data_IF_095852172947
#
_entry.id   IF_095852172947
#
_cell.length_a   1.000
_cell.length_b   1.000
_cell.length_c   1.000
_cell.angle_alpha   90.00
_cell.angle_beta   90.00
_cell.angle_gamma   90.00
#
_symmetry.space_group_name_H-M   'P 1'
#
loop_
_entity.id
_entity.type
_entity.pdbx_description
1 polymer ?
#
# COMPACT_ATOMS: atom_id res chain seq x y z
N UNK A 1 -2.53 36.88 -3.16
CA UNK A 1 -3.18 35.52 -3.94
C UNK A 1 -2.89 34.44 -3.12
N UNK A 2 -3.86 33.69 -2.25
CA UNK A 2 -3.45 32.24 -1.76
C UNK A 2 -2.90 31.21 -2.68
N UNK A 3 -1.37 30.89 -2.11
CA UNK A 3 -0.19 29.98 -2.82
C UNK A 3 -1.46 28.94 -2.88
N UNK A 4 -1.35 28.37 -4.46
CA UNK A 4 -1.49 26.71 -4.52
C UNK A 4 -0.60 26.20 -4.66
N UNK A 5 -0.39 25.13 -4.13
CA UNK A 5 0.11 23.84 -4.21
C UNK A 5 -0.23 22.59 -5.29
N UNK A 6 0.58 22.14 -6.04
CA UNK A 6 -0.32 20.88 -6.90
C UNK A 6 0.95 19.59 -6.85
N UNK A 7 0.18 18.50 -6.43
CA UNK A 7 1.31 17.53 -6.02
C UNK A 7 0.70 16.42 -6.46
N UNK A 8 1.76 15.74 -7.56
CA UNK A 8 0.94 14.06 -8.35
C UNK A 8 1.28 13.29 -7.25
N UNK A 9 0.83 12.47 -6.81
CA UNK A 9 0.92 10.86 -6.27
C UNK A 9 1.24 9.58 -7.29
N UNK A 10 1.96 8.63 -7.27
CA UNK A 10 1.93 7.93 -7.95
C UNK A 10 2.20 6.30 -7.01
N UNK A 11 1.64 5.35 -7.63
CA UNK A 11 2.40 3.74 -7.07
C UNK A 11 1.56 2.96 -7.42
N UNK A 12 1.69 1.93 -7.51
CA UNK A 12 1.40 0.33 -7.95
C UNK A 12 -0.49 0.57 -7.08
N UNK A 13 -0.93 -0.10 -8.16
CA UNK A 13 -2.74 -0.53 -7.27
C UNK A 13 -2.59 -1.77 -6.71
N UNK A 14 -1.74 -2.02 -5.61
CA UNK A 14 -1.50 -2.76 -4.56
C UNK A 14 -2.09 -2.26 -2.97
N UNK A 15 -2.51 -2.66 -2.04
CA UNK A 15 -2.78 -1.78 -0.89
C UNK A 15 -1.02 -1.05 0.09
N UNK A 16 -0.33 -2.08 -0.14
CA UNK A 16 1.51 -1.67 0.00
C UNK A 16 1.84 -0.07 -0.71
N UNK A 17 0.64 -0.15 -1.67
CA UNK A 17 1.18 1.22 -2.60
C UNK A 17 0.22 2.35 -1.85
N UNK A 18 -0.73 1.82 -2.19
CA UNK A 18 -2.10 2.86 -1.56
C UNK A 18 -2.19 3.43 -0.22
N UNK A 19 -2.14 2.57 0.47
CA UNK A 19 -2.59 2.86 1.59
C UNK A 19 -1.62 4.02 2.45
N UNK A 20 0.07 4.09 2.03
CA UNK A 20 0.64 4.94 2.63
C UNK A 20 0.57 6.06 1.34
N UNK A 21 -0.09 6.13 0.35
CA UNK A 21 0.04 7.82 -0.32
C UNK A 21 -1.37 8.24 0.40
N UNK A 22 -2.17 7.32 0.55
CA UNK A 22 -3.45 8.10 1.19
C UNK A 22 -3.26 8.70 2.60
N UNK A 23 -2.19 8.31 3.32
CA UNK A 23 -1.54 8.67 4.16
C UNK A 23 -0.87 10.20 4.41
N UNK A 24 0.13 9.82 3.49
CA UNK A 24 0.90 11.41 2.94
C UNK A 24 0.06 12.20 2.16
N UNK A 25 -0.94 11.72 1.83
CA UNK A 25 -2.28 13.01 1.37
C UNK A 25 -2.57 13.76 2.37
N UNK A 26 -3.45 12.25 2.55
CA UNK A 26 -3.86 13.55 4.32
C UNK A 26 -3.35 14.34 5.35
N UNK A 27 -2.14 14.13 5.50
CA UNK A 27 -1.01 14.75 6.39
C UNK A 27 -0.99 16.10 5.17
N UNK A 28 -0.22 15.95 4.24
CA UNK A 28 -0.18 17.27 3.10
C UNK A 28 -1.50 18.09 3.43
N UNK A 29 -2.99 17.50 3.29
CA UNK A 29 -4.06 18.39 3.20
C UNK A 29 -4.07 19.04 4.79
N UNK A 30 -3.78 18.32 5.91
CA UNK A 30 -3.50 18.81 6.85
C UNK A 30 -2.71 20.14 7.25
N UNK A 31 -1.83 19.98 6.91
CA UNK A 31 -0.59 20.68 7.02
C UNK A 31 -0.53 22.15 5.79
N UNK A 32 -1.42 22.08 4.68
CA UNK A 32 -1.37 23.03 3.68
C UNK A 32 -2.48 23.64 4.23
N UNK A 33 -3.70 23.25 5.24
CA UNK A 33 -4.75 23.61 5.41
C UNK A 33 -4.32 25.14 6.32
N UNK A 34 -3.45 24.03 7.44
CA UNK A 34 -2.74 25.40 8.57
C UNK A 34 -2.18 26.09 8.40
N UNK A 35 -1.74 26.00 6.91
CA UNK A 35 -0.13 27.11 6.11
C UNK A 35 -0.79 28.20 5.28
N UNK A 36 -2.56 27.94 5.20
CA UNK A 36 -3.49 28.61 4.25
C UNK A 36 -2.73 28.50 3.08
N UNK A 37 -2.73 27.11 2.48
CA UNK A 37 -2.13 27.04 0.90
C UNK A 37 -3.26 26.23 0.74
N UNK A 38 -3.93 26.66 -0.47
CA UNK A 38 -4.74 25.24 -1.16
C UNK A 38 -3.64 24.48 -2.23
N UNK A 39 -4.42 22.99 -1.71
CA UNK A 39 -3.56 21.79 -2.00
C UNK A 39 -4.38 21.21 -3.20
N UNK A 40 -3.57 21.27 -4.38
CA UNK A 40 -4.62 20.11 -5.48
C UNK A 40 -3.71 18.81 -5.85
N UNK A 41 -4.62 18.02 -5.08
CA UNK A 41 -3.91 16.55 -4.92
C UNK A 41 -4.42 15.90 -6.30
N UNK A 42 -3.70 14.86 -6.62
CA UNK A 42 -4.10 14.09 -7.56
C UNK A 42 -3.16 12.64 -7.42
N UNK A 43 -3.80 11.81 -8.15
CA UNK A 43 -3.23 10.28 -8.35
C UNK A 43 -3.32 10.17 -9.88
N UNK A 44 -2.02 9.07 -9.72
CA UNK A 44 -1.51 8.89 -11.74
C UNK A 44 -1.01 7.62 -11.53
N UNK A 45 -1.75 6.48 -11.89
CA UNK A 45 -1.28 5.44 -12.10
C UNK A 45 -2.10 4.35 -12.14
N UNK A 46 -1.81 3.08 -11.67
CA UNK A 46 -2.55 1.63 -11.40
C UNK A 46 -3.50 1.64 -9.96
N UNK A 47 -4.34 2.19 -9.71
CA UNK A 47 -5.10 2.18 -8.93
C UNK A 47 -5.97 0.71 -8.25
N UNK A 48 -6.25 -0.15 -8.90
CA UNK A 48 -6.49 -2.04 -8.79
C UNK A 48 -8.22 -1.16 -8.39
N UNK A 49 -8.68 -1.82 -7.03
CA UNK A 49 -9.66 -1.76 -6.48
C UNK A 49 -10.06 -0.51 -5.16
N UNK A 50 -8.67 0.52 -5.51
CA UNK A 50 -9.01 1.38 -4.24
C UNK A 50 -8.79 3.02 -5.10
N UNK A 51 -9.76 3.24 -5.79
CA UNK A 51 -10.03 4.09 -6.39
C UNK A 51 -10.64 5.22 -5.45
N UNK A 52 -11.87 4.28 -4.84
CA UNK A 52 -13.02 4.89 -4.40
C UNK A 52 -12.28 5.68 -2.76
N UNK A 53 -11.06 4.32 -2.57
CA UNK A 53 -10.42 5.09 -1.39
C UNK A 53 -9.99 6.12 -1.66
N UNK A 54 -9.02 6.87 -2.80
CA UNK A 54 -8.20 7.44 -3.02
C UNK A 54 -9.44 8.86 -3.58
N UNK A 55 -10.35 8.45 -3.92
CA UNK A 55 -11.56 9.46 -4.34
C UNK A 55 -12.22 10.23 -3.01
N UNK A 56 -12.24 9.31 -1.82
CA UNK A 56 -12.86 9.72 -0.42
C UNK A 56 -11.95 10.26 0.62
N UNK A 57 -10.90 10.30 0.06
CA UNK A 57 -9.30 10.97 0.57
C UNK A 57 -9.71 12.66 -0.03
N UNK A 58 -10.25 12.66 -0.93
CA UNK A 58 -9.85 14.14 -1.97
C UNK A 58 -8.78 14.01 -2.49
N UNK A 59 -8.32 13.00 -2.86
CA UNK A 59 -7.08 12.84 -4.36
C UNK A 59 -7.99 12.41 -5.33
N UNK A 60 -8.04 13.28 -6.70
CA UNK A 60 -8.08 13.03 -7.90
C UNK A 60 -7.72 12.48 -8.57
N UNK A 61 -8.60 10.78 -8.62
CA UNK A 61 -8.05 9.84 -9.61
C UNK A 61 -8.23 9.68 -11.01
N UNK A 62 -6.79 9.49 -11.78
CA UNK A 62 -6.27 9.18 -13.11
C UNK A 62 -5.55 7.97 -13.34
N UNK A 63 -6.05 7.46 -13.98
CA UNK A 63 -5.68 6.08 -14.64
C UNK A 63 -4.41 6.08 -15.66
N UNK A 64 -3.40 5.34 -15.15
CA UNK A 64 -2.07 4.97 -16.41
C UNK A 64 -1.94 3.26 -16.93
N UNK A 65 -1.58 3.29 -17.61
CA UNK A 65 -1.57 1.85 -17.63
C UNK A 65 -0.72 1.35 -17.18
N UNK A 66 -0.84 0.43 -15.91
CA UNK A 66 -0.02 -0.39 -15.29
C UNK A 66 1.51 -1.36 -16.39
N UNK A 67 2.50 -0.95 -16.42
CA UNK A 67 3.44 -1.98 -16.95
C UNK A 67 4.53 -2.82 -15.68
N UNK A 68 4.52 -3.37 -16.06
CA UNK A 68 5.32 -4.37 -14.70
C UNK A 68 6.90 -4.89 -15.35
N UNK A 69 7.27 -3.89 -14.41
CA UNK A 69 9.26 -4.24 -14.88
C UNK A 69 9.68 -5.62 -14.37
N UNK A 70 9.99 -6.63 -15.06
CA UNK A 70 10.14 -8.09 -14.02
C UNK A 70 11.75 -8.01 -13.73
N UNK A 71 12.92 -8.62 -12.73
CA UNK A 71 13.71 -8.93 -12.88
C UNK A 71 14.80 -9.91 -13.62
N UNK A 72 13.61 -10.92 -14.24
CA UNK A 72 13.76 -12.14 -15.08
C UNK A 72 13.97 -11.60 -15.99
N UNK A 73 14.08 -12.70 -17.45
CA UNK A 73 13.56 -12.73 -18.49
C UNK A 73 12.20 -13.63 -19.02
N UNK A 74 11.10 -13.07 -18.73
CA UNK A 74 9.87 -13.39 -19.59
C UNK A 74 9.37 -12.81 -20.99
N UNK A 75 8.99 -14.20 -21.51
CA UNK A 75 8.04 -13.53 -22.89
C UNK A 75 7.00 -12.45 -22.54
N UNK A 76 6.71 -12.44 -21.76
CA UNK A 76 6.08 -11.05 -21.27
C UNK A 76 6.78 -9.80 -21.36
N UNK A 77 7.73 -9.76 -20.97
CA UNK A 77 8.82 -8.43 -21.03
C UNK A 77 8.25 -7.91 -22.76
N UNK A 78 8.32 -8.73 -23.63
CA UNK A 78 7.97 -8.11 -24.98
C UNK A 78 6.36 -7.29 -25.16
N UNK A 79 5.28 -7.57 -24.66
CA UNK A 79 4.21 -7.16 -24.19
C UNK A 79 4.49 -5.82 -23.20
N UNK A 80 5.34 -6.00 -22.04
CA UNK A 80 5.51 -5.35 -21.23
C UNK A 80 6.17 -3.93 -21.71
N UNK A 81 7.22 -3.96 -22.73
CA UNK A 81 7.51 -2.87 -23.18
C UNK A 81 7.19 -1.72 -24.00
N UNK A 82 6.51 -2.41 -25.25
CA UNK A 82 5.41 -1.33 -25.66
C UNK A 82 4.26 -1.06 -24.87
N UNK A 83 3.74 -1.48 -23.66
CA UNK A 83 2.50 -0.86 -22.30
C UNK A 83 3.80 0.22 -21.99
N UNK A 84 4.83 0.31 -21.94
CA UNK A 84 5.64 0.69 -21.18
C UNK A 84 5.59 2.27 -21.27
N UNK A 85 5.92 2.19 -23.00
CA UNK A 85 6.25 3.12 -23.84
C UNK A 85 4.73 3.99 -23.79
N UNK A 86 3.92 2.73 -24.02
CA UNK A 86 2.17 3.84 -24.16
C UNK A 86 2.02 4.42 -22.86
N UNK A 87 2.36 4.04 -21.50
CA UNK A 87 2.15 4.35 -20.21
C UNK A 87 3.14 5.69 -19.88
N UNK A 88 4.02 5.60 -20.53
CA UNK A 88 5.16 7.31 -20.60
C UNK A 88 3.92 8.12 -21.73
N UNK A 89 3.95 8.20 -22.63
CA UNK A 89 3.06 8.82 -23.47
C UNK A 89 1.51 9.79 -22.47
N UNK A 90 0.83 8.14 -22.00
CA UNK A 90 -0.17 9.10 -21.27
C UNK A 90 0.01 9.37 -19.85
N UNK A 91 0.90 9.37 -19.51
CA UNK A 91 1.70 10.37 -18.15
C UNK A 91 2.00 11.49 -18.34
N UNK A 92 2.69 11.67 -19.75
CA UNK A 92 3.70 13.04 -19.80
C UNK A 92 2.10 13.81 -20.37
N UNK A 93 1.04 13.36 -21.33
CA UNK A 93 0.14 14.20 -21.84
C UNK A 93 -0.78 14.17 -20.32
N UNK A 94 -0.74 13.39 -19.37
CA UNK A 94 -1.12 13.83 -18.37
C UNK A 94 -0.97 14.86 -17.44
N UNK A 95 0.10 14.63 -17.00
CA UNK A 95 1.03 15.81 -16.70
C UNK A 95 1.37 16.60 -16.99
N UNK A 96 1.50 17.17 -18.09
CA UNK A 96 1.58 18.49 -19.58
C UNK A 96 -0.14 18.94 -19.08
N UNK A 97 -1.29 18.29 -19.01
CA UNK A 97 -2.29 19.33 -18.71
C UNK A 97 -2.07 19.32 -17.22
N UNK A 98 -1.64 19.06 -15.93
CA UNK A 98 -1.45 19.25 -15.14
C UNK A 98 -0.58 20.23 -13.88
N UNK A 99 0.37 19.82 -14.68
CA UNK A 99 2.25 20.80 -14.56
C UNK A 99 1.70 20.53 -12.67
N UNK A 100 2.02 19.60 -12.40
CA UNK A 100 2.53 19.34 -11.15
C UNK A 100 3.68 20.15 -10.41
N UNK A 101 3.99 20.83 -9.25
CA UNK A 101 5.07 21.40 -8.39
C UNK A 101 5.68 20.37 -8.22
N UNK A 102 5.40 19.10 -7.44
CA UNK A 102 6.28 17.82 -7.28
C UNK A 102 5.58 16.76 -7.54
N UNK A 103 6.18 16.05 -7.23
CA UNK A 103 5.65 14.28 -7.96
C UNK A 103 6.09 13.45 -6.56
N UNK A 104 5.19 12.67 -5.77
CA UNK A 104 5.44 11.83 -4.49
C UNK A 104 5.28 10.32 -5.47
N UNK A 105 6.19 9.49 -5.53
CA UNK A 105 6.40 8.00 -5.78
C UNK A 105 6.64 7.22 -4.87
N UNK A 106 5.26 6.40 -4.86
CA UNK A 106 5.46 4.81 -3.72
C UNK A 106 6.00 3.80 -4.34
N UNK A 107 6.39 4.05 -6.07
CA UNK A 107 6.79 2.71 -6.73
C UNK A 107 5.52 2.00 -6.89
N UNK A 108 6.40 0.82 -7.60
CA UNK A 108 5.41 0.19 -8.09
C UNK A 108 5.01 0.02 -9.70
N UNK A 109 4.03 -1.27 -10.16
CA UNK A 109 3.76 -0.97 -11.86
C UNK A 109 3.20 0.36 -12.01
N UNK A 110 3.43 0.72 -13.08
CA UNK A 110 3.85 1.65 -13.87
C UNK A 110 4.39 3.21 -13.14
N UNK A 111 4.12 3.12 -11.91
CA UNK A 111 5.13 4.47 -10.97
C UNK A 111 6.00 4.73 -12.31
N UNK A 112 7.38 3.74 -12.41
CA UNK A 112 8.52 4.76 -13.66
C UNK A 112 8.04 5.39 -14.85
N UNK A 113 7.09 4.83 -15.10
CA UNK A 113 6.54 5.76 -16.16
C UNK A 113 6.12 7.34 -16.19
N UNK A 114 5.31 7.33 -14.93
CA UNK A 114 5.04 8.80 -14.26
C UNK A 114 6.54 9.64 -13.91
N UNK A 115 7.30 9.06 -13.40
CA UNK A 115 8.58 9.42 -12.95
C UNK A 115 9.58 9.95 -13.98
N UNK A 116 9.38 8.90 -15.04
CA UNK A 116 10.32 9.80 -16.39
C UNK A 116 9.24 10.75 -16.70
N UNK A 117 8.40 10.69 -16.88
CA UNK A 117 7.37 11.40 -17.68
C UNK A 117 7.43 12.96 -17.05
N UNK A 118 7.45 12.91 -15.24
CA UNK A 118 7.70 13.82 -14.78
C UNK A 118 9.38 14.68 -14.59
N UNK A 119 10.24 13.54 -14.81
CA UNK A 119 11.30 14.21 -15.30
C UNK A 119 11.83 15.03 -16.57
N UNK A 120 11.05 14.51 -17.65
CA UNK A 120 11.08 15.16 -18.56
C UNK A 120 10.67 16.39 -18.99
N UNK A 121 9.44 16.77 -17.71
CA UNK A 121 9.21 18.23 -17.30
C UNK A 121 9.67 18.97 -16.16
N UNK A 122 11.07 18.24 -16.14
CA UNK A 122 12.18 19.02 -15.13
C UNK A 122 11.12 18.90 -13.52
N UNK A 123 10.01 18.52 -13.49
CA UNK A 123 9.77 18.41 -12.41
C UNK A 123 10.04 17.57 -11.12
N UNK A 124 10.44 18.16 -9.85
CA UNK A 124 10.96 17.30 -8.83
C UNK A 124 9.97 16.39 -8.53
N UNK A 125 11.07 15.01 -8.10
CA UNK A 125 10.57 13.68 -7.84
C UNK A 125 11.09 13.74 -6.47
N UNK A 126 9.94 12.80 -5.54
CA UNK A 126 10.67 12.57 -4.66
C UNK A 126 9.85 10.83 -4.59
N UNK A 127 11.00 10.01 -3.61
CA UNK A 127 10.59 8.60 -3.89
C UNK A 127 10.25 8.29 -2.75
N UNK A 128 9.56 7.24 -2.24
CA UNK A 128 9.62 6.19 -0.84
C UNK A 128 9.78 4.97 -0.99
N UNK A 129 10.97 4.34 -0.49
CA UNK A 129 10.96 3.07 -0.47
C UNK A 129 10.36 2.23 1.40
N UNK A 130 9.70 1.26 0.83
CA UNK A 130 9.09 0.65 1.92
C UNK A 130 9.82 -0.52 2.50
N UNK A 131 10.43 -0.94 1.71
CA UNK A 131 10.83 -2.49 1.87
C UNK A 131 12.77 -2.34 2.37
N UNK A 132 12.77 -3.18 3.07
CA UNK A 132 14.79 -3.42 3.26
C UNK A 132 15.49 -2.95 2.10
N UNK A 133 14.85 -4.45 1.33
CA UNK A 133 15.39 -4.13 -0.21
C UNK A 133 14.99 -3.44 -1.08
N UNK A 134 15.13 -2.22 -1.78
CA UNK A 134 14.43 -1.86 -3.00
C UNK A 134 13.63 -2.61 -3.50
N UNK A 135 12.48 -2.16 -4.21
CA UNK A 135 12.29 -2.61 -5.12
C UNK A 135 12.65 -2.14 -6.72
N UNK A 136 12.82 -3.08 -7.80
CA UNK A 136 12.87 -2.11 -8.90
C UNK A 136 12.76 -1.49 -9.83
N UNK A 137 11.85 -0.89 -9.59
CA UNK A 137 10.90 0.30 -9.55
C UNK A 137 11.94 1.17 -9.44
N UNK A 138 11.40 1.47 -7.89
CA UNK A 138 12.54 2.58 -6.99
C UNK A 138 13.80 2.39 -7.44
N UNK A 139 14.57 1.46 -7.35
CA UNK A 139 15.61 2.13 -8.10
C UNK A 139 16.10 2.02 -9.06
N UNK A 140 15.71 2.45 -10.38
CA UNK A 140 15.42 2.99 -11.58
C UNK A 140 14.99 4.59 -10.87
N UNK A 141 13.97 4.33 -10.38
CA UNK A 141 13.62 5.78 -10.19
C UNK A 141 14.42 6.55 -9.55
N UNK A 142 15.02 6.06 -8.57
CA UNK A 142 16.08 6.59 -7.64
C UNK A 142 17.35 7.77 -9.07
N UNK A 143 17.59 7.47 -9.62
CA UNK A 143 18.42 8.00 -10.61
C UNK A 143 17.96 9.38 -11.51
N UNK A 144 16.53 9.30 -10.90
CA UNK A 144 16.29 10.66 -11.50
C UNK A 144 15.24 11.17 -10.16
N UNK A 145 15.07 10.92 -9.00
CA UNK A 145 14.83 11.54 -7.87
C UNK A 145 15.59 12.69 -7.53
N UNK A 146 14.98 13.76 -6.66
CA UNK A 146 15.52 14.71 -5.99
C UNK A 146 16.00 14.03 -4.72
N UNK A 147 15.18 13.49 -4.12
CA UNK A 147 15.02 13.06 -2.74
C UNK A 147 14.74 11.71 -2.36
N UNK A 148 14.89 10.54 -1.90
CA UNK A 148 14.61 9.14 -1.48
C UNK A 148 14.49 9.37 0.00
N UNK A 149 13.07 8.81 0.27
CA UNK A 149 12.70 8.14 1.35
C UNK A 149 12.98 6.92 2.00
N UNK A 150 13.25 6.62 3.14
CA UNK A 150 13.18 4.97 3.30
C UNK A 150 12.15 4.77 4.67
N UNK A 151 12.06 3.95 4.61
CA UNK A 151 10.94 3.11 6.03
C UNK A 151 11.85 2.30 7.02
N UNK A 152 13.45 1.90 6.10
CA UNK A 152 14.17 0.84 7.57
C UNK A 152 15.88 1.32 7.25
N UNK A 153 16.44 1.37 8.16
CA UNK A 153 17.78 2.02 8.56
C UNK A 153 18.27 0.65 7.45
N UNK A 154 19.07 1.20 6.94
CA UNK A 154 20.60 0.50 5.58
C UNK A 154 20.18 0.62 4.32
N UNK A 155 18.89 0.93 4.38
CA UNK A 155 18.24 0.66 2.98
C UNK A 155 18.82 2.12 1.48
N UNK A 156 19.47 2.87 2.65
CA UNK A 156 20.36 4.00 2.28
C UNK A 156 21.52 3.43 1.11
N UNK A 157 22.02 2.28 1.65
CA UNK A 157 23.09 1.83 0.59
C UNK A 157 22.81 1.41 -0.36
N UNK A 158 21.73 0.93 -0.89
CA UNK A 158 21.24 0.83 -2.08
C UNK A 158 21.38 1.98 -3.46
N UNK A 159 21.30 2.99 -3.17
CA UNK A 159 21.60 4.57 -3.54
C UNK A 159 22.48 5.57 -3.61
N UNK A 160 23.26 4.70 -3.78
CA UNK A 160 24.83 5.48 -3.36
C UNK A 160 24.86 6.96 -4.24
N UNK A 161 24.97 7.98 -3.65
CA UNK A 161 25.45 9.38 -4.00
C UNK A 161 24.68 10.00 -4.22
N UNK A 162 23.46 9.45 -3.78
CA UNK A 162 21.89 10.05 -3.39
C UNK A 162 21.34 10.60 -2.60
N UNK A 163 20.52 11.50 -2.19
CA UNK A 163 20.18 12.18 -0.82
C UNK A 163 18.99 11.19 -0.52
N UNK A 164 19.02 10.44 0.75
CA UNK A 164 18.25 9.58 1.62
C UNK A 164 18.18 10.02 2.68
N UNK A 165 16.70 10.09 3.11
CA UNK A 165 16.33 10.53 4.16
C UNK A 165 15.34 9.24 5.20
N UNK A 166 15.56 9.00 6.51
CA UNK A 166 14.87 7.55 7.09
C UNK A 166 13.93 8.35 7.82
N UNK A 167 12.54 8.00 7.41
CA UNK A 167 11.32 8.56 7.77
C UNK A 167 10.39 8.00 8.08
N UNK A 168 10.52 6.12 8.17
CA UNK A 168 9.69 5.24 8.64
C UNK A 168 8.53 4.90 7.69
N UNK A 169 7.57 3.89 7.56
CA UNK A 169 6.82 4.20 6.78
C UNK A 169 5.32 5.14 7.34
N UNK A 170 5.04 5.67 5.59
CA UNK A 170 3.69 6.70 6.24
C UNK A 170 2.28 5.57 7.04
N UNK A 171 2.20 6.02 8.14
CA UNK A 171 0.54 5.81 8.62
C UNK A 171 -0.33 6.15 8.66
N UNK A 172 -1.33 6.06 8.55
CA UNK A 172 -2.62 6.65 8.48
C UNK A 172 -3.04 6.80 10.11
N UNK A 173 -3.12 8.25 10.29
CA UNK A 173 -3.51 9.12 11.81
C UNK A 173 -4.41 7.62 12.76
N UNK A 174 -5.77 7.60 12.18
CA UNK A 174 -6.33 6.85 12.77
C UNK A 174 -5.78 5.26 13.31
N UNK A 175 -5.18 4.87 12.56
CA UNK A 175 -4.05 3.67 13.72
C UNK A 175 -3.39 3.99 14.66
N UNK A 176 -2.78 5.45 14.49
CA UNK A 176 -2.24 5.83 15.95
C UNK A 176 -2.75 6.22 16.69
N UNK A 177 -4.14 6.25 16.84
CA UNK A 177 -4.74 6.36 17.92
C UNK A 177 -4.51 5.28 18.84
N UNK A 178 -4.07 5.56 20.04
CA UNK A 178 -3.75 4.87 21.51
C UNK A 178 -4.77 4.26 21.72
N UNK A 179 -4.82 2.95 21.67
CA UNK A 179 -5.91 1.87 22.45
C UNK A 179 -4.88 1.85 23.43
N UNK A 180 -6.24 2.12 24.84
CA UNK A 180 -5.67 1.31 25.94
C UNK A 180 -6.04 0.32 26.25
N UNK A 181 -5.79 -0.34 27.10
CA UNK A 181 -6.16 -1.71 27.84
C UNK A 181 -8.05 -1.93 27.50
N UNK A 182 -8.91 -1.42 28.49
CA UNK A 182 -10.17 -1.00 28.29
C UNK A 182 -10.77 -0.78 26.93
N UNK A 183 -9.62 -0.25 26.35
CA UNK A 183 -10.49 -0.09 24.69
C UNK A 183 -10.36 -1.27 23.97
N UNK A 184 -9.26 -2.28 24.14
CA UNK A 184 -9.18 -3.40 23.75
C UNK A 184 -9.51 -4.20 24.12
N UNK A 185 -10.30 -4.67 25.32
CA UNK A 185 -11.13 -5.36 26.05
C UNK A 185 -12.27 -5.25 25.26
N UNK A 186 -13.05 -3.39 25.82
CA UNK A 186 -14.48 -3.49 24.99
C UNK A 186 -14.57 -3.96 23.45
N UNK A 187 -13.26 -4.12 22.69
CA UNK A 187 -13.23 -4.22 21.08
C UNK A 187 -13.17 -5.22 20.64
N UNK A 188 -12.44 -6.63 21.58
CA UNK A 188 -12.66 -7.54 21.63
C UNK A 188 -14.03 -8.02 21.63
N UNK A 189 -14.69 -7.54 22.87
CA UNK A 189 -16.00 -8.27 23.00
C UNK A 189 -17.14 -7.51 21.75
N UNK A 190 -16.66 -6.87 21.55
CA UNK A 190 -17.93 -5.94 20.43
C UNK A 190 -17.37 -6.96 18.71
N UNK A 191 -16.77 -7.73 18.82
CA UNK A 191 -16.34 -8.53 17.91
C UNK A 191 -16.92 -10.08 18.21
N UNK A 192 -17.16 -9.67 19.28
CA UNK A 192 -18.08 -11.13 19.77
C UNK A 192 -16.71 -12.61 20.31
N UNK A 193 -15.70 -11.88 20.19
CA UNK A 193 -14.16 -12.02 21.00
C UNK A 193 -14.44 -12.30 22.69
N UNK A 194 -13.90 -13.39 23.21
CA UNK A 194 -13.93 -13.46 24.83
C UNK A 194 -12.48 -12.58 24.95
N UNK A 195 -13.00 -11.36 26.16
CA UNK A 195 -12.03 -10.21 26.36
C UNK A 195 -10.98 -10.68 27.32
N UNK A 196 -11.28 -12.11 28.31
CA UNK A 196 -9.77 -13.08 28.64
C UNK A 196 -9.20 -13.91 28.11
N UNK A 197 -9.96 -14.20 26.66
CA UNK A 197 -8.77 -15.17 25.96
C UNK A 197 -7.96 -14.24 25.19
N UNK A 198 -6.67 -14.63 24.88
CA UNK A 198 -6.04 -14.38 23.73
C UNK A 198 -6.42 -14.39 22.38
N UNK A 199 -6.18 -13.28 21.69
CA UNK A 199 -6.74 -13.64 20.42
C UNK A 199 -5.76 -13.31 19.70
N UNK A 200 -5.27 -13.97 18.79
CA UNK A 200 -4.34 -14.07 17.22
C UNK A 200 -4.85 -13.27 16.30
N UNK A 201 -4.73 -12.17 15.67
CA UNK A 201 -4.67 -11.48 14.00
C UNK A 201 -4.23 -12.39 12.93
N UNK A 202 -4.49 -13.05 12.00
CA UNK A 202 -4.15 -13.97 11.61
C UNK A 202 -3.83 -13.08 10.15
N UNK A 203 -3.24 -12.87 9.18
CA UNK A 203 -2.80 -12.10 7.83
C UNK A 203 -2.54 -12.22 6.68
N UNK A 204 -2.37 -12.58 5.80
CA UNK A 204 -2.02 -12.94 4.47
C UNK A 204 -2.03 -11.98 3.36
N UNK A 205 -1.84 -10.99 3.95
CA UNK A 205 -2.07 -9.75 2.88
C UNK A 205 -3.40 -9.78 2.65
N UNK A 206 -3.53 -8.41 1.68
CA UNK A 206 -5.08 -7.86 0.87
C UNK A 206 -5.45 -9.19 -0.23
N UNK A 207 -4.91 -9.65 -0.76
CA UNK A 207 -5.09 -10.77 -1.41
C UNK A 207 -5.27 -12.32 -0.68
N UNK A 208 -4.90 -12.51 0.44
CA UNK A 208 -4.47 -13.40 1.35
C UNK A 208 -3.58 -14.39 1.22
N UNK A 209 -3.15 -15.08 1.89
CA UNK A 209 -2.06 -16.19 1.41
C UNK A 209 -2.32 -17.59 1.65
N UNK A 210 -2.16 -17.96 0.28
CA UNK A 210 -2.77 -20.25 0.55
C UNK A 210 -1.50 -20.48 2.01
N UNK A 211 -0.51 -20.98 1.66
CA UNK A 211 0.22 -21.45 2.24
C UNK A 211 -0.14 -20.96 4.16
N UNK A 212 -0.50 -19.45 4.54
CA UNK A 212 -0.66 -19.26 5.79
C UNK A 212 -2.14 -19.77 6.09
N UNK A 213 -3.04 -19.69 4.90
CA UNK A 213 -4.31 -20.44 5.36
C UNK A 213 -4.55 -21.76 5.57
N UNK A 214 -3.26 -22.32 4.67
CA UNK A 214 -3.79 -24.21 5.19
C UNK A 214 -3.16 -24.31 6.07
N UNK A 215 -1.34 -23.69 6.16
CA UNK A 215 -0.41 -23.89 7.83
C UNK A 215 -2.01 -23.21 8.94
N UNK A 216 -2.91 -22.75 9.30
CA UNK A 216 -3.65 -22.25 10.26
C UNK A 216 -4.72 -23.63 10.28
N UNK A 217 -5.53 -23.94 8.78
CA UNK A 217 -6.43 -25.15 9.06
C UNK A 217 -5.90 -26.37 9.76
N UNK A 218 -4.45 -26.48 9.09
CA UNK A 218 -3.79 -27.95 9.76
C UNK A 218 -3.84 -27.56 11.16
N UNK A 219 -3.70 -26.54 11.94
CA UNK A 219 -3.00 -26.59 13.40
C UNK A 219 -4.16 -25.99 13.96
N UNK A 220 -5.27 -25.80 13.58
CA UNK A 220 -6.58 -25.02 14.24
C UNK A 220 -7.61 -25.52 15.30
N UNK A 221 -7.62 -26.91 15.70
CA UNK A 221 -7.84 -27.36 16.55
C UNK A 221 -6.46 -27.07 17.98
N UNK A 222 -5.38 -27.22 17.87
CA UNK A 222 -4.43 -26.90 18.39
C UNK A 222 -4.55 -25.37 19.45
N UNK A 223 -4.49 -24.62 18.14
CA UNK A 223 -4.05 -23.10 18.52
C UNK A 223 -5.68 -22.58 19.07
N UNK A 224 -6.94 -22.62 19.04
CA UNK A 224 -8.14 -23.17 19.74
C UNK A 224 -8.13 -23.53 20.58
N UNK A 225 -7.37 -24.51 21.29
CA UNK A 225 -7.30 -24.85 23.21
C UNK A 225 -7.08 -23.84 23.79
N UNK A 226 -6.49 -22.47 23.12
CA UNK A 226 -5.97 -21.46 24.22
C UNK A 226 -5.31 -20.16 23.91
N UNK A 227 -6.49 -20.07 22.34
CA UNK A 227 -6.46 -18.52 21.61
C UNK A 227 -8.21 -18.63 21.10
N UNK A 228 -8.42 -17.20 20.47
CA UNK A 228 -9.62 -17.04 19.48
C UNK A 228 -8.99 -16.60 18.45
N UNK A 229 -8.66 -17.23 16.99
CA UNK A 229 -8.40 -16.52 15.96
C UNK A 229 -9.52 -15.68 15.08
N UNK A 230 -8.77 -14.57 14.63
CA UNK A 230 -9.70 -13.72 13.33
C UNK A 230 -8.57 -13.74 12.29
N UNK A 231 -8.87 -14.72 11.50
CA UNK A 231 -8.10 -14.46 10.47
C UNK A 231 -8.77 -14.05 9.15
N UNK A 232 -8.25 -13.33 8.45
CA UNK A 232 -7.96 -12.81 6.80
C UNK A 232 -7.06 -13.57 6.34
N UNK A 233 -8.60 -14.17 5.23
CA UNK A 233 -8.04 -15.52 4.14
C UNK A 233 -7.71 -15.10 2.73
N UNK A 234 -8.28 -13.56 2.71
CA UNK A 234 -8.71 -13.39 1.00
C UNK A 234 -9.90 -13.46 0.54
N UNK A 235 -10.67 -12.51 -0.31
CA UNK A 235 -12.01 -12.73 -0.74
C UNK A 235 -11.78 -14.08 -1.76
N UNK A 236 -10.84 -14.49 -2.13
CA UNK A 236 -10.72 -15.73 -3.37
C UNK A 236 -10.83 -16.92 -2.68
N UNK A 237 -9.96 -17.12 -1.77
CA UNK A 237 -10.17 -18.41 -0.32
C UNK A 237 -11.18 -18.16 0.82
N UNK A 238 -11.84 -16.93 0.82
CA UNK A 238 -12.66 -17.30 2.18
C UNK A 238 -14.01 -18.31 2.02
N UNK A 239 -14.43 -18.89 0.69
CA UNK A 239 -15.27 -19.64 0.59
C UNK A 239 -14.72 -21.20 1.38
N UNK A 240 -14.00 -21.28 0.30
CA UNK A 240 -13.17 -22.40 0.41
C UNK A 240 -12.29 -22.65 1.75
N UNK A 241 -12.14 -22.11 2.25
CA UNK A 241 -11.94 -21.89 3.88
C UNK A 241 -12.72 -21.94 4.95
N UNK A 242 -13.78 -21.57 4.80
CA UNK A 242 -15.12 -21.09 5.87
C UNK A 242 -15.26 -22.87 5.61
N UNK A 243 -15.74 -23.59 4.38
CA UNK A 243 -16.09 -24.83 4.30
C UNK A 243 -15.02 -25.94 4.92
N UNK A 244 -13.49 -25.61 5.08
CA UNK A 244 -13.16 -26.20 5.98
C UNK A 244 -13.07 -26.38 7.28
N UNK A 245 -12.67 -24.51 7.31
CA UNK A 245 -13.31 -24.28 9.30
C UNK A 245 -14.40 -25.28 9.54
N UNK A 246 -15.57 -24.88 9.27
CA UNK A 246 -16.92 -25.49 9.41
C UNK A 246 -16.52 -27.38 9.89
N UNK A 247 -15.96 -27.74 8.74
CA UNK A 247 -15.46 -29.44 8.81
C UNK A 247 -14.48 -29.34 9.78
N UNK A 248 -13.97 -28.70 10.41
CA UNK A 248 -12.92 -28.45 11.69
C UNK A 248 -13.92 -28.68 13.09
N UNK A 249 -14.64 -27.57 12.61
CA UNK A 249 -15.46 -27.27 14.14
C UNK A 249 -16.47 -28.43 14.13
N UNK A 250 -17.28 -29.03 13.24
CA UNK A 250 -18.03 -30.24 13.77
C UNK A 250 -17.16 -31.43 14.56
N UNK A 251 -15.81 -31.53 14.03
CA UNK A 251 -15.06 -32.54 15.19
C UNK A 251 -14.83 -31.95 16.81
N UNK A 252 -14.91 -30.96 16.82
CA UNK A 252 -14.41 -29.96 18.32
C UNK A 252 -15.27 -29.68 19.29
N UNK A 253 -15.28 -29.93 20.47
CA UNK A 253 -16.49 -29.43 21.38
C UNK A 253 -16.73 -28.28 21.01
N UNK A 254 -18.02 -27.72 21.55
CA UNK A 254 -19.17 -26.73 21.16
C UNK A 254 -18.37 -25.39 21.36
N UNK A 255 -17.61 -25.42 22.78
CA UNK A 255 -16.96 -24.59 23.52
C UNK A 255 -15.43 -23.86 22.99
N UNK A 256 -14.88 -24.94 22.16
CA UNK A 256 -13.71 -24.92 21.36
C UNK A 256 -13.69 -23.94 19.97
N UNK A 257 -15.14 -24.63 19.59
CA UNK A 257 -15.78 -24.07 17.79
C UNK A 257 -16.02 -23.04 17.74
N UNK A 258 -16.52 -22.31 19.11
CA UNK A 258 -17.03 -20.89 19.13
C UNK A 258 -15.65 -19.65 19.01
N UNK A 259 -14.80 -20.34 19.15
CA UNK A 259 -13.29 -19.35 19.37
C UNK A 259 -12.48 -19.09 17.51
#
# INVERSE_FOLDING_TARGET
KMRKLRVLLTGGGTGGHIYPLVAVGAEMQTQCGQSGITLDLRYLGAYGQFKSLLEANNIKVRRVAGSKLRRYFSLHNFIDGPKFIYSFFQAAVKIFFFMPDIVFSKGGPGALAVVLAAKFYFIPVIIHESDTVPGLTNLLSARFAKLILTSFPGTESYFPGRQVVLTGNPIRRSLLALVDIETKVRNKGAYGFDPQLPLILVMGGSQGAMSINDFILDNLPAILQVTQVLHQTGLKNYQQTLKEVSFIAEKMPEEIAKR
#
